data_IF_983833621260
#
_entry.id   IF_983833621260
#
_cell.length_a   1.000
_cell.length_b   1.000
_cell.length_c   1.000
_cell.angle_alpha   90.00
_cell.angle_beta   90.00
_cell.angle_gamma   90.00
#
_symmetry.space_group_name_H-M   'P 1'
#
loop_
_entity.id
_entity.type
_entity.pdbx_description
1 polymer ?
#
# COMPACT_ATOMS: atom_id res chain seq x y z
N UNK A 1 2.37 -8.78 1.39
CA UNK A 1 1.02 -7.33 0.87
C UNK A 1 1.62 -5.79 1.17
N UNK A 2 1.09 -4.82 0.59
CA UNK A 2 2.21 -3.58 0.82
C UNK A 2 1.14 -2.90 1.59
N UNK A 3 1.39 -1.94 2.29
CA UNK A 3 0.72 -0.74 2.65
C UNK A 3 1.29 0.96 1.92
N UNK A 4 0.32 1.55 1.56
CA UNK A 4 0.48 2.38 0.01
C UNK A 4 -0.02 3.28 0.70
N UNK A 5 0.75 4.90 1.06
CA UNK A 5 -0.37 6.28 0.83
C UNK A 5 0.73 6.92 0.11
N UNK A 6 -0.45 8.28 -1.04
CA UNK A 6 -0.10 9.14 -1.77
C UNK A 6 -1.05 9.79 -2.25
N UNK A 7 -1.00 10.19 -2.86
CA UNK A 7 -1.84 10.96 -3.94
C UNK A 7 -2.60 10.60 -5.02
N UNK A 8 -3.84 11.58 -5.70
CA UNK A 8 -3.63 11.93 -7.07
C UNK A 8 -3.41 13.05 -7.67
N UNK A 9 -2.50 13.12 -8.93
CA UNK A 9 -2.27 13.80 -9.57
C UNK A 9 -2.77 14.41 -10.57
N UNK A 10 -3.05 15.71 -11.26
CA UNK A 10 -3.42 15.58 -12.73
C UNK A 10 -2.75 16.68 -12.98
N UNK A 11 -1.85 16.21 -14.66
CA UNK A 11 -1.09 16.94 -15.01
C UNK A 11 -1.74 17.57 -16.53
N UNK A 12 -1.68 18.94 -16.89
CA UNK A 12 -2.13 19.27 -17.84
C UNK A 12 -0.68 19.49 -18.49
N UNK A 13 -0.60 18.87 -19.85
CA UNK A 13 0.02 18.93 -20.90
C UNK A 13 -0.26 20.48 -21.14
N UNK A 14 1.17 20.83 -21.44
CA UNK A 14 1.38 22.20 -22.28
C UNK A 14 1.20 22.10 -23.73
N UNK A 15 0.76 23.43 -24.19
CA UNK A 15 -0.22 23.84 -25.87
C UNK A 15 1.39 23.09 -26.46
N UNK A 16 1.40 22.20 -27.21
CA UNK A 16 2.47 21.96 -27.98
C UNK A 16 2.17 23.02 -29.34
N UNK A 17 3.17 23.35 -29.78
CA UNK A 17 3.22 24.61 -31.01
C UNK A 17 2.51 23.23 -31.81
N UNK A 18 1.60 23.44 -32.13
CA UNK A 18 1.02 22.88 -33.39
C UNK A 18 -0.65 23.46 -33.77
N UNK A 19 -0.56 23.92 -35.41
CA UNK A 19 -1.33 25.00 -35.57
C UNK A 19 -2.95 24.17 -35.79
N UNK A 20 -3.27 22.70 -35.37
CA UNK A 20 -4.30 21.72 -34.77
C UNK A 20 -5.20 22.35 -33.43
N UNK A 21 -6.17 22.70 -33.53
CA UNK A 21 -6.85 22.96 -32.16
C UNK A 21 -7.60 22.14 -31.91
N UNK A 22 -6.95 21.17 -31.69
CA UNK A 22 -6.57 19.55 -30.56
C UNK A 22 -6.52 19.76 -29.39
N UNK A 23 -6.65 20.36 -28.22
CA UNK A 23 -5.98 20.25 -26.70
C UNK A 23 -6.04 18.83 -26.40
N UNK A 24 -4.46 18.04 -25.94
CA UNK A 24 -4.89 16.87 -25.18
C UNK A 24 -4.87 16.90 -23.92
N UNK A 25 -6.22 15.77 -23.91
CA UNK A 25 -6.51 15.95 -22.25
C UNK A 25 -5.84 15.41 -21.15
N UNK A 26 -5.73 16.26 -20.11
CA UNK A 26 -5.54 16.00 -18.64
C UNK A 26 -4.77 14.64 -18.10
N UNK A 27 -3.34 14.08 -18.26
CA UNK A 27 -3.14 13.23 -17.64
C UNK A 27 -3.23 12.70 -16.16
N UNK A 28 -4.39 11.98 -15.74
CA UNK A 28 -4.44 11.51 -14.24
C UNK A 28 -3.64 10.40 -13.68
N UNK A 29 -2.46 10.70 -12.55
CA UNK A 29 -1.83 9.35 -12.07
C UNK A 29 -1.60 9.40 -10.84
N UNK A 30 -1.38 8.41 -9.83
CA UNK A 30 -1.38 8.14 -8.71
C UNK A 30 0.22 7.68 -8.48
N UNK A 31 0.31 8.71 -7.58
CA UNK A 31 2.02 8.52 -6.45
C UNK A 31 1.77 7.92 -5.71
N UNK A 32 2.18 7.05 -5.10
CA UNK A 32 2.84 6.23 -3.53
C UNK A 32 4.01 5.96 -2.84
N UNK A 33 4.04 6.06 -1.83
CA UNK A 33 4.87 5.47 -0.89
C UNK A 33 4.08 4.06 -0.31
N UNK A 34 5.00 2.87 -0.76
CA UNK A 34 4.76 1.46 -0.48
C UNK A 34 5.59 1.07 0.54
N UNK A 35 5.49 0.86 1.58
CA UNK A 35 5.96 -0.34 2.72
C UNK A 35 5.47 -1.68 3.09
N UNK A 36 6.85 -3.00 3.06
CA UNK A 36 6.29 -4.10 3.34
C UNK A 36 5.14 -4.00 4.73
N UNK A 37 4.16 -4.68 4.18
CA UNK A 37 3.36 -5.87 5.48
C UNK A 37 4.15 -7.02 5.71
N UNK A 38 4.68 -6.94 7.37
CA UNK A 38 5.73 -8.31 7.20
C UNK A 38 4.52 -9.35 7.24
N UNK A 39 5.00 -10.41 6.34
CA UNK A 39 4.37 -11.69 6.57
C UNK A 39 3.97 -12.03 7.92
N UNK A 40 3.04 -12.74 8.70
CA UNK A 40 2.66 -13.41 10.10
C UNK A 40 3.60 -14.49 9.94
N UNK A 41 4.45 -15.10 9.30
CA UNK A 41 5.79 -16.53 9.08
C UNK A 41 7.21 -15.80 9.54
N UNK A 42 7.06 -14.90 9.13
CA UNK A 42 8.71 -13.88 9.00
C UNK A 42 9.30 -12.78 10.50
N UNK A 43 8.45 -13.27 11.57
CA UNK A 43 8.48 -12.60 12.66
C UNK A 43 9.88 -13.12 13.31
N UNK A 44 10.79 -11.95 12.85
CA UNK A 44 12.30 -12.35 13.34
C UNK A 44 12.66 -11.39 14.37
N UNK A 45 11.84 -10.98 14.94
CA UNK A 45 11.86 -10.20 15.99
C UNK A 45 11.69 -10.28 17.81
N UNK A 46 12.49 -10.68 18.80
CA UNK A 46 11.71 -10.74 19.48
C UNK A 46 10.48 -9.59 20.38
N UNK A 47 9.58 -10.44 20.14
CA UNK A 47 8.18 -9.75 21.02
C UNK A 47 8.72 -9.10 22.22
N UNK A 48 8.52 -7.84 22.45
CA UNK A 48 7.94 -7.56 23.77
C UNK A 48 7.40 -7.93 24.36
N UNK A 49 7.49 -8.12 26.05
CA UNK A 49 7.26 -8.57 27.17
C UNK A 49 5.38 -7.98 27.36
N UNK A 50 5.18 -7.55 26.07
CA UNK A 50 3.61 -6.82 26.03
C UNK A 50 2.80 -7.72 25.33
N UNK A 51 3.44 -8.50 24.13
CA UNK A 51 3.18 -8.90 22.57
C UNK A 51 3.12 -10.15 22.41
N UNK A 52 1.95 -10.51 22.15
CA UNK A 52 1.79 -12.26 22.24
C UNK A 52 1.49 -12.51 20.89
N UNK A 53 1.60 -13.54 20.21
CA UNK A 53 1.54 -14.25 19.16
C UNK A 53 0.28 -15.23 18.94
N UNK A 54 -0.99 -14.90 18.19
CA UNK A 54 -1.76 -15.82 18.05
C UNK A 54 -2.12 -16.41 16.53
N UNK A 55 -2.75 -17.21 16.39
CA UNK A 55 -2.73 -18.23 14.77
C UNK A 55 -4.26 -18.05 15.23
N UNK A 56 -4.97 -17.94 14.29
CA UNK A 56 -6.59 -18.28 14.15
C UNK A 56 -6.97 -19.02 13.00
N UNK A 57 -7.84 -19.36 13.26
CA UNK A 57 -9.12 -20.52 11.46
C UNK A 57 -9.57 -19.13 11.30
N UNK A 58 -10.39 -19.73 9.71
CA UNK A 58 -11.23 -18.68 9.02
C UNK A 58 -12.04 -18.19 10.02
N UNK A 59 -12.71 -19.05 10.93
CA UNK A 59 -14.27 -18.91 11.91
C UNK A 59 -13.69 -18.17 13.27
N UNK A 60 -12.01 -17.54 13.20
CA UNK A 60 -11.34 -16.24 14.10
C UNK A 60 -11.42 -17.52 14.97
N UNK A 61 -11.23 -18.52 15.54
CA UNK A 61 -11.04 -19.58 17.14
C UNK A 61 -9.48 -19.56 16.65
N UNK A 62 -9.14 -19.47 18.00
CA UNK A 62 -7.79 -19.68 18.52
C UNK A 62 -7.12 -21.30 17.90
N UNK A 63 -6.29 -21.51 17.09
CA UNK A 63 -5.49 -22.53 16.83
C UNK A 63 -3.88 -22.80 17.51
N UNK A 64 -3.54 -21.52 18.27
CA UNK A 64 -2.23 -21.50 18.60
C UNK A 64 -2.34 -19.78 19.83
N UNK A 65 -2.23 -20.02 20.71
CA UNK A 65 -1.27 -18.77 21.28
C UNK A 65 -0.11 -19.32 22.40
N UNK A 66 0.45 -18.13 21.81
CA UNK A 66 1.76 -18.13 22.84
C UNK A 66 1.56 -18.02 24.55
N UNK A 67 2.53 -18.05 25.70
CA UNK A 67 2.14 -18.24 26.92
C UNK A 67 2.23 -16.31 26.98
#
# INVERSE_FOLDING_TARGET
>A
VLHCAGHVRVQERGEGSGDSGFKEPPLTYLVLICEPIPHPSNIEVPLDSKTFLSRHTLDMKFSYCDE
#
